data_IF_339557649353
#
_entry.id   IF_339557649353
#
_cell.length_a   1.000
_cell.length_b   1.000
_cell.length_c   1.000
_cell.angle_alpha   90.00
_cell.angle_beta   90.00
_cell.angle_gamma   90.00
#
_symmetry.space_group_name_H-M   'P 1'
#
loop_
_entity.id
_entity.type
_entity.pdbx_description
1 polymer ?
#
# COMPACT_ATOMS: atom_id res chain seq x y z
N UNK A 1 19.26 10.66 -13.14
CA UNK A 1 18.78 9.05 -13.11
C UNK A 1 17.60 9.20 -14.17
N UNK A 2 17.54 8.29 -15.05
CA UNK A 2 16.47 8.10 -15.94
C UNK A 2 14.66 8.25 -15.50
N UNK A 3 13.80 9.39 -16.59
CA UNK A 3 12.42 8.71 -15.75
C UNK A 3 12.32 7.62 -15.99
N UNK A 4 12.40 6.71 -16.71
CA UNK A 4 11.88 5.32 -16.96
C UNK A 4 12.56 4.80 -15.12
N UNK A 5 14.24 4.98 -15.09
CA UNK A 5 14.08 4.24 -13.56
C UNK A 5 13.52 4.88 -12.37
N UNK A 6 13.49 6.21 -12.22
CA UNK A 6 12.64 6.44 -11.14
C UNK A 6 11.29 5.84 -11.22
N UNK A 7 10.92 5.74 -12.50
CA UNK A 7 9.23 5.13 -12.29
C UNK A 7 9.01 3.45 -11.99
N UNK A 8 10.32 3.14 -12.09
CA UNK A 8 10.57 1.63 -11.82
C UNK A 8 10.54 1.47 -10.29
N UNK A 9 11.70 2.06 -9.92
CA UNK A 9 11.89 2.39 -8.17
C UNK A 9 10.13 2.22 -7.90
N UNK A 10 9.75 3.53 -8.08
CA UNK A 10 8.14 3.99 -7.68
C UNK A 10 7.55 2.96 -7.75
N UNK A 11 7.30 2.37 -9.06
CA UNK A 11 6.35 0.85 -9.14
C UNK A 11 6.90 0.04 -8.19
N UNK A 12 7.44 -0.89 -8.43
CA UNK A 12 8.39 -1.38 -7.06
C UNK A 12 8.38 -1.51 -5.88
N UNK A 13 8.38 -0.28 -5.47
CA UNK A 13 8.67 -0.09 -3.97
C UNK A 13 6.71 0.75 -3.67
N UNK A 14 5.87 0.79 -4.08
CA UNK A 14 4.22 0.93 -4.42
C UNK A 14 3.32 -0.31 -3.96
N UNK A 15 3.99 -1.38 -4.66
CA UNK A 15 3.61 -3.02 -4.45
C UNK A 15 4.48 -3.57 -3.78
N UNK A 16 5.45 -3.50 -3.36
CA UNK A 16 6.04 -4.11 -2.15
C UNK A 16 6.32 -3.75 -0.87
N UNK A 17 5.83 -2.43 -0.83
CA UNK A 17 4.72 -2.12 0.67
C UNK A 17 3.19 -2.63 0.40
N UNK A 18 2.75 -2.79 -0.44
CA UNK A 18 1.03 -3.29 -0.02
C UNK A 18 1.51 -4.69 0.01
N UNK A 19 2.64 -5.78 -0.66
CA UNK A 19 2.58 -7.37 0.00
C UNK A 19 3.21 -7.04 1.17
N UNK A 20 3.92 -6.29 1.81
CA UNK A 20 4.58 -6.49 3.07
C UNK A 20 2.93 -6.45 4.12
N UNK A 21 2.52 -5.58 4.29
CA UNK A 21 0.94 -5.23 5.07
C UNK A 21 0.04 -5.94 4.64
N UNK A 22 -0.34 -6.74 3.58
CA UNK A 22 -1.19 -7.49 3.50
C UNK A 22 -1.12 -8.83 3.66
N UNK A 23 0.46 -9.59 4.15
CA UNK A 23 0.52 -10.50 4.19
C UNK A 23 0.76 -10.80 5.87
N UNK A 24 1.47 -9.65 6.65
CA UNK A 24 1.83 -9.14 7.65
C UNK A 24 0.87 -9.33 9.01
N UNK A 25 -0.51 -8.44 8.33
CA UNK A 25 -1.53 -7.79 8.97
C UNK A 25 -2.68 -9.26 9.32
N UNK A 26 -2.65 -10.70 8.29
CA UNK A 26 -3.28 -11.69 8.81
C UNK A 26 -2.65 -12.12 10.19
N UNK A 27 -0.98 -12.17 9.94
CA UNK A 27 -0.32 -13.15 10.79
C UNK A 27 -0.68 -12.33 12.08
N UNK A 28 -0.54 -11.00 12.43
CA UNK A 28 -0.41 -10.09 13.04
C UNK A 28 -1.95 -10.26 14.16
N UNK A 29 -2.32 -10.34 13.95
CA UNK A 29 -4.32 -10.30 13.80
C UNK A 29 -4.73 -11.85 14.62
N UNK A 30 -3.97 -13.08 14.18
CA UNK A 30 -3.87 -14.39 14.92
C UNK A 30 -2.92 -14.38 16.27
N UNK A 31 -1.59 -13.19 16.37
CA UNK A 31 -0.75 -13.28 17.39
C UNK A 31 -1.17 -12.72 18.45
N UNK A 32 -2.09 -11.57 18.35
CA UNK A 32 -3.25 -10.72 19.51
C UNK A 32 -4.20 -11.21 19.98
N UNK A 33 -4.84 -12.79 18.96
CA UNK A 33 -6.08 -12.92 19.44
C UNK A 33 -7.08 -11.99 19.12
N UNK A 34 -7.13 -11.55 17.83
CA UNK A 34 -8.05 -10.93 17.00
C UNK A 34 -8.22 -11.67 15.33
N UNK A 35 -8.28 -12.97 15.47
CA UNK A 35 -8.29 -13.86 14.42
C UNK A 35 -9.82 -13.66 13.91
N UNK A 36 -10.95 -13.61 14.10
CA UNK A 36 -11.96 -13.27 14.22
C UNK A 36 -12.35 -12.11 13.11
N UNK A 37 -11.63 -11.34 13.36
CA UNK A 37 -11.88 -9.91 12.76
C UNK A 37 -10.86 -9.64 11.42
N UNK A 38 -10.02 -10.80 11.01
CA UNK A 38 -9.45 -10.94 9.64
C UNK A 38 -10.22 -10.62 8.70
N UNK A 39 -11.22 -11.21 8.19
CA UNK A 39 -12.19 -11.09 7.23
C UNK A 39 -12.75 -9.43 7.25
N UNK A 40 -12.52 -8.83 8.28
CA UNK A 40 -12.92 -7.23 8.33
C UNK A 40 -11.55 -6.03 8.12
N UNK A 41 -11.00 -6.42 8.19
CA UNK A 41 -9.66 -5.82 7.84
C UNK A 41 -9.10 -6.07 6.69
N UNK A 42 -9.49 -7.32 5.98
CA UNK A 42 -9.22 -7.36 4.38
C UNK A 42 -10.97 -6.62 3.70
N UNK A 43 -11.98 -7.05 4.00
CA UNK A 43 -13.23 -6.28 3.71
C UNK A 43 -12.85 -4.26 3.79
N UNK A 44 -12.43 -4.08 4.52
CA UNK A 44 -12.14 -2.68 4.32
C UNK A 44 -11.24 -1.82 3.14
N UNK A 45 -10.29 -2.90 2.87
CA UNK A 45 -9.03 -2.82 1.53
C UNK A 45 -10.88 -2.59 0.56
N UNK A 46 -11.13 -3.52 0.10
CA UNK A 46 -12.31 -3.82 -0.71
C UNK A 46 -13.29 -2.63 -0.76
N UNK A 47 -13.65 -2.62 0.31
CA UNK A 47 -14.67 -1.29 0.47
C UNK A 47 -13.77 0.28 0.11
N UNK A 48 -12.85 0.27 0.43
CA UNK A 48 -11.79 1.86 -0.13
C UNK A 48 -11.83 1.97 -1.01
N UNK A 49 -10.96 0.76 -1.70
CA UNK A 49 -11.01 0.65 -3.21
C UNK A 49 -11.63 0.72 -4.14
N UNK A 50 -13.26 0.87 -3.84
CA UNK A 50 -14.11 0.99 -4.20
C UNK A 50 -14.34 2.55 -4.99
N UNK A 51 -14.22 3.06 -4.07
CA UNK A 51 -14.69 4.48 -3.56
C UNK A 51 -13.66 5.74 -3.57
N UNK A 52 -12.27 5.44 -2.85
CA UNK A 52 -11.40 6.49 -2.58
C UNK A 52 -10.63 6.48 -3.81
N UNK A 53 -10.39 5.85 -5.04
CA UNK A 53 -9.62 6.44 -6.10
C UNK A 53 -10.54 7.27 -6.77
N UNK A 54 -11.69 7.20 -7.19
CA UNK A 54 -12.61 8.07 -7.45
C UNK A 54 -12.34 9.20 -6.73
N UNK A 55 -12.33 9.61 -5.46
CA UNK A 55 -12.45 10.85 -4.38
C UNK A 55 -11.01 11.33 -4.75
N UNK A 56 -10.13 10.93 -5.12
CA UNK A 56 -8.95 11.08 -4.93
C UNK A 56 -8.43 11.81 -6.62
N UNK A 57 -9.00 10.98 -7.60
CA UNK A 57 -9.32 11.28 -8.70
C UNK A 57 -9.76 12.75 -9.30
N UNK A 58 -10.44 12.91 -8.66
CA UNK A 58 -11.35 14.27 -8.71
C UNK A 58 -10.61 15.59 -7.99
N UNK A 59 -10.00 15.32 -6.89
CA UNK A 59 -8.89 15.57 -6.27
C UNK A 59 -8.08 16.15 -6.80
N UNK A 60 -7.86 15.28 -7.88
CA UNK A 60 -6.08 15.03 -8.86
C UNK A 60 -6.47 16.04 -9.36
N UNK A 61 -7.44 16.39 -10.05
CA UNK A 61 -8.05 16.37 -11.52
C UNK A 61 -8.54 18.12 -11.75
N UNK A 62 -8.91 18.34 -10.29
CA UNK A 62 -9.41 19.48 -10.38
C UNK A 62 -8.68 20.57 -9.17
N UNK A 63 -8.03 20.47 -8.72
CA UNK A 63 -7.33 20.95 -6.74
C UNK A 63 -5.73 20.95 -6.41
N UNK A 64 -5.28 19.60 -6.84
CA UNK A 64 -4.10 19.24 -6.23
C UNK A 64 -3.26 18.52 -7.21
N UNK A 65 -1.78 18.72 -7.81
CA UNK A 65 -1.72 17.74 -8.98
C UNK A 65 -0.95 16.76 -8.25
N UNK A 66 -1.30 15.20 -9.47
CA UNK A 66 -1.48 14.08 -8.94
C UNK A 66 -0.32 13.53 -7.59
N UNK A 67 0.85 14.10 -8.55
CA UNK A 67 2.32 14.15 -7.64
C UNK A 67 2.17 14.45 -6.26
N UNK A 68 1.81 15.61 -6.07
CA UNK A 68 1.79 16.22 -4.86
C UNK A 68 0.46 15.19 -3.64
N UNK A 69 -0.37 14.93 -4.54
CA UNK A 69 -1.90 14.29 -3.72
C UNK A 69 -1.23 12.92 -3.55
N UNK A 70 -0.52 11.99 -4.12
CA UNK A 70 0.57 10.67 -4.22
C UNK A 70 1.35 10.57 -3.12
N UNK A 71 2.30 11.66 -2.77
CA UNK A 71 3.24 11.65 -1.65
C UNK A 71 2.26 12.60 -0.35
N UNK A 72 1.08 13.58 -0.25
CA UNK A 72 0.44 13.55 0.73
C UNK A 72 -0.82 11.96 1.11
N UNK A 73 -0.71 11.47 0.06
CA UNK A 73 -1.68 10.37 0.68
C UNK A 73 -0.91 8.62 1.15
N UNK A 74 0.60 8.75 0.57
CA UNK A 74 2.25 8.13 1.54
C UNK A 74 2.00 9.09 2.86
N UNK A 75 2.46 9.55 2.82
CA UNK A 75 2.58 10.36 3.84
C UNK A 75 1.94 10.03 5.04
N UNK A 76 0.12 10.51 4.75
CA UNK A 76 -0.52 10.00 5.95
C UNK A 76 -0.97 8.63 6.14
N UNK A 77 -0.80 7.92 5.37
CA UNK A 77 -1.28 6.22 5.17
C UNK A 77 0.04 5.51 5.92
N UNK A 78 1.63 5.99 5.89
CA UNK A 78 2.53 5.80 6.99
C UNK A 78 2.09 6.03 8.16
N UNK A 79 1.93 7.11 8.13
CA UNK A 79 1.83 7.68 9.31
C UNK A 79 0.64 7.37 10.61
N UNK A 80 -0.80 6.76 10.19
CA UNK A 80 -1.23 6.13 10.42
C UNK A 80 -1.11 4.63 10.79
N UNK A 81 -0.16 3.83 9.88
CA UNK A 81 0.23 2.70 9.93
C UNK A 81 1.57 2.91 11.03
N UNK A 82 2.18 3.58 11.19
CA UNK A 82 3.25 3.74 12.12
C UNK A 82 2.98 3.85 13.25
N UNK A 83 1.53 4.55 13.76
CA UNK A 83 0.09 4.83 14.97
C UNK A 83 0.35 3.24 15.17
N UNK A 84 -0.85 2.35 14.20
CA UNK A 84 -1.22 1.36 14.53
C UNK A 84 -0.01 0.16 14.90
N UNK A 85 0.78 0.21 14.25
CA UNK A 85 2.08 -0.37 14.34
C UNK A 85 2.71 -0.28 16.39
N UNK A 86 2.63 0.76 16.57
CA UNK A 86 3.30 1.65 18.05
C UNK A 86 2.31 1.03 18.76
N UNK A 87 1.34 1.79 18.34
CA UNK A 87 -0.02 0.80 19.23
C UNK A 87 -0.01 -0.95 19.49
N UNK A 88 0.26 -1.47 18.57
CA UNK A 88 0.19 -2.97 18.44
C UNK A 88 1.39 -3.41 19.20
N UNK A 89 2.42 -2.17 19.31
CA UNK A 89 4.08 -3.05 20.29
C UNK A 89 3.44 -2.96 21.90
N UNK A 90 2.59 -1.95 21.94
CA UNK A 90 2.74 -1.06 23.18
C UNK A 90 1.94 -1.84 23.98
N UNK A 91 0.60 -2.41 23.29
CA UNK A 91 -0.62 -3.27 23.88
C UNK A 91 -0.41 -4.84 23.59
N UNK A 92 0.47 -5.36 23.07
CA UNK A 92 0.28 -6.95 22.99
C UNK A 92 -0.51 -7.52 22.86
N UNK A 93 -1.01 -7.95 23.84
CA UNK A 93 -1.99 -8.61 23.64
C UNK A 93 -3.37 -8.15 24.13
N UNK A 94 -3.51 -7.15 24.67
CA UNK A 94 -4.69 -6.17 25.12
C UNK A 94 -4.70 -5.22 24.00
N UNK A 95 -4.71 -5.86 22.98
CA UNK A 95 -4.66 -4.81 22.00
C UNK A 95 -6.47 -4.12 21.61
N UNK A 96 -6.66 -3.13 21.85
CA UNK A 96 -8.61 -3.13 21.33
C UNK A 96 -8.47 -3.25 19.90
N UNK A 97 -9.61 -4.17 19.58
CA UNK A 97 -10.12 -4.33 18.49
C UNK A 97 -10.35 -2.97 17.69
N UNK A 98 -10.97 -1.84 18.16
CA UNK A 98 -11.93 -0.50 17.57
C UNK A 98 -10.82 0.08 16.84
N UNK A 99 -9.86 0.28 18.01
CA UNK A 99 -8.51 1.00 18.12
C UNK A 99 -7.57 0.65 16.97
N UNK A 100 -7.33 -0.56 16.88
CA UNK A 100 -6.40 -1.03 15.71
C UNK A 100 -6.97 -1.05 14.39
N UNK A 101 -8.50 -1.41 14.51
CA UNK A 101 -9.23 -1.26 12.99
C UNK A 101 -9.60 -0.25 12.44
N UNK A 102 -9.44 0.91 13.38
CA UNK A 102 -9.76 2.75 12.79
C UNK A 102 -8.43 3.32 12.51
N UNK A 103 -7.37 2.38 12.84
CA UNK A 103 -5.70 3.32 12.37
C UNK A 103 -5.85 2.51 11.00
N UNK A 104 -5.99 1.23 11.13
CA UNK A 104 -5.47 0.74 9.85
C UNK A 104 -6.73 1.09 8.73
N UNK A 105 -7.66 1.28 9.47
CA UNK A 105 -9.04 2.15 8.00
C UNK A 105 -8.53 3.35 7.63
N UNK A 106 -8.00 4.11 8.43
CA UNK A 106 -7.34 5.34 7.98
C UNK A 106 -5.99 5.06 7.30
N UNK A 107 -5.35 4.51 7.52
CA UNK A 107 -4.39 4.18 6.41
C UNK A 107 -4.62 3.70 5.25
N UNK A 108 -5.43 2.87 5.40
CA UNK A 108 -5.93 2.08 4.05
C UNK A 108 -6.67 3.21 2.84
N UNK A 109 -7.28 3.84 3.69
CA UNK A 109 -7.71 4.59 2.74
C UNK A 109 -7.09 5.96 2.04
N UNK A 110 -5.89 6.48 3.11
CA UNK A 110 -4.49 6.55 1.94
C UNK A 110 -3.94 6.27 1.64
N UNK A 111 -3.91 5.14 1.43
CA UNK A 111 -2.85 4.09 0.53
C UNK A 111 -3.76 3.45 -0.83
N UNK A 112 -4.80 2.78 -0.26
CA UNK A 112 -5.15 2.32 -1.73
C UNK A 112 -5.64 3.20 -2.95
N UNK A 113 -6.07 4.12 -3.07
CA UNK A 113 -5.90 4.82 -4.14
C UNK A 113 -4.58 5.47 -4.58
N UNK A 114 -3.58 5.34 -3.91
CA UNK A 114 -2.34 5.56 -4.47
C UNK A 114 -2.05 4.57 -5.57
N UNK A 115 -2.64 3.59 -5.44
CA UNK A 115 -2.42 2.66 -6.83
C UNK A 115 -2.71 2.84 -8.11
N UNK A 116 -3.98 3.73 -8.19
CA UNK A 116 -4.16 4.72 -9.17
C UNK A 116 -3.64 5.20 -9.88
N UNK A 117 -3.31 6.81 -8.55
CA UNK A 117 -2.85 7.56 -8.08
C UNK A 117 -1.13 7.29 -9.04
N UNK A 118 -0.03 6.25 -8.65
CA UNK A 118 1.11 6.41 -9.38
C UNK A 118 0.89 5.63 -10.68
N UNK A 119 0.07 5.21 -11.59
CA UNK A 119 -0.21 5.04 -12.01
C UNK A 119 -0.41 5.96 -13.41
N UNK A 120 -1.60 7.33 -12.78
CA UNK A 120 -1.45 8.09 -13.57
C UNK A 120 -0.08 9.49 -13.60
N UNK A 121 0.48 9.28 -12.15
CA UNK A 121 2.02 9.79 -12.35
C UNK A 121 2.64 9.56 -13.42
N UNK A 122 2.59 8.06 -13.42
CA UNK A 122 3.67 7.44 -14.53
C UNK A 122 3.49 7.86 -16.04
N UNK A 123 2.13 7.43 -16.01
CA UNK A 123 1.96 8.05 -17.76
C UNK A 123 1.93 9.85 -17.78
N UNK A 124 1.64 11.00 -17.01
CA UNK A 124 1.81 12.18 -16.87
C UNK A 124 3.29 12.14 -16.87
N UNK A 125 4.01 11.43 -16.59
CA UNK A 125 5.74 11.69 -16.34
C UNK A 125 6.38 11.08 -17.91
N UNK A 126 5.82 10.40 -18.37
CA UNK A 126 6.38 9.81 -19.78
C UNK A 126 5.93 10.36 -21.07
N UNK A 127 4.74 10.76 -20.62
CA UNK A 127 4.16 11.81 -21.47
C UNK A 127 5.03 13.16 -21.65
N UNK A 128 4.89 13.92 -20.82
CA UNK A 128 5.83 14.76 -20.36
C UNK A 128 6.94 14.78 -20.98
N UNK A 129 7.98 13.14 -21.08
CA UNK A 129 9.52 13.28 -21.35
C UNK A 129 9.45 12.51 -23.02
N UNK A 130 8.46 12.95 -23.59
CA UNK A 130 8.17 12.67 -25.09
C UNK A 130 8.40 11.09 -25.25
N UNK A 131 8.23 10.02 -24.37
CA UNK A 131 7.85 8.76 -24.91
C UNK A 131 6.40 8.31 -24.55
N UNK A 132 6.38 7.19 -25.78
CA UNK A 132 5.43 6.31 -26.13
C UNK A 132 4.77 5.68 -24.82
N UNK A 133 3.85 6.18 -24.21
CA UNK A 133 3.08 6.23 -22.72
C UNK A 133 2.42 4.12 -22.80
N UNK A 134 2.32 4.00 -24.30
CA UNK A 134 1.39 2.52 -24.33
C UNK A 134 3.01 1.40 -24.49
N UNK A 135 4.01 1.85 -24.96
CA UNK A 135 4.99 0.72 -25.09
C UNK A 135 6.17 1.00 -23.94
N UNK A 136 6.24 1.97 -23.14
CA UNK A 136 7.29 2.35 -22.10
C UNK A 136 6.16 2.07 -20.57
N UNK A 137 5.46 2.16 -20.09
CA UNK A 137 4.75 1.86 -18.97
C UNK A 137 4.43 0.31 -18.68
N UNK A 138 4.44 -0.30 -19.63
CA UNK A 138 4.14 -1.38 -19.55
C UNK A 138 5.27 -2.84 -18.80
N UNK A 139 6.51 -2.62 -19.53
CA UNK A 139 7.78 -2.78 -18.55
C UNK A 139 8.21 -2.85 -17.38
N UNK A 140 7.73 -1.05 -16.95
CA UNK A 140 7.55 -0.30 -15.61
C UNK A 140 6.86 -1.24 -14.71
N UNK A 141 6.00 -1.32 -15.00
CA UNK A 141 4.88 -1.72 -14.49
C UNK A 141 5.09 -3.65 -13.62
N UNK A 142 6.21 -4.16 -14.59
CA UNK A 142 6.23 -5.58 -13.90
C UNK A 142 7.10 -5.15 -12.66
N UNK A 143 8.21 -4.50 -12.89
CA UNK A 143 8.82 -4.29 -11.13
C UNK A 143 7.84 -4.05 -10.30
N UNK A 144 6.44 -3.33 -9.87
CA UNK A 144 5.77 -3.39 -9.02
C UNK A 144 5.36 -5.04 -9.29
N UNK A 145 4.70 -5.93 -9.82
CA UNK A 145 5.13 -7.52 -9.46
C UNK A 145 5.94 -8.00 -9.14
N UNK A 146 6.94 -7.24 -9.53
CA UNK A 146 8.67 -8.34 -8.88
C UNK A 146 8.38 -8.00 -7.61
N UNK A 147 8.05 -6.78 -7.24
CA UNK A 147 8.02 -6.22 -5.50
C UNK A 147 6.96 -6.68 -4.99
N UNK A 148 5.95 -7.03 -5.03
CA UNK A 148 4.72 -7.56 -4.73
C UNK A 148 5.11 -9.21 -4.31
N UNK A 149 5.55 -9.84 -5.50
CA UNK A 149 5.99 -10.94 -4.84
C UNK A 149 7.41 -11.49 -4.43
N UNK A 150 8.25 -10.71 -4.14
CA UNK A 150 9.38 -10.14 -3.45
C UNK A 150 8.94 -10.23 -1.88
N UNK A 151 7.96 -9.44 -1.42
CA UNK A 151 7.54 -8.91 -0.31
C UNK A 151 7.33 -9.78 0.04
N UNK A 152 6.12 -10.53 -0.78
CA UNK A 152 5.11 -11.76 -0.30
C UNK A 152 6.32 -13.16 0.58
N UNK A 153 7.33 -13.09 -0.44
CA UNK A 153 7.77 -14.61 -0.12
C UNK A 153 8.74 -14.06 1.39
N UNK A 154 9.69 -12.80 1.51
CA UNK A 154 10.24 -12.63 2.52
C UNK A 154 9.54 -12.25 3.75
N UNK A 155 8.39 -11.83 3.66
CA UNK A 155 7.39 -12.38 4.85
C UNK A 155 7.22 -13.26 5.29
N UNK A 156 6.53 -14.43 4.40
CA UNK A 156 5.92 -15.63 4.44
C UNK A 156 6.92 -16.80 4.88
N UNK A 157 8.45 -16.86 4.53
CA UNK A 157 9.55 -17.25 4.71
C UNK A 157 10.05 -17.89 6.16
N UNK A 158 10.11 -16.48 7.00
CA UNK A 158 10.72 -16.38 8.27
C UNK A 158 9.38 -17.15 9.15
N UNK A 159 8.03 -17.17 8.73
CA UNK A 159 7.44 -17.83 9.76
C UNK A 159 7.33 -19.83 9.47
N UNK A 160 7.83 -19.72 8.55
CA UNK A 160 8.21 -21.13 7.76
C UNK A 160 9.28 -21.86 8.81
N UNK A 161 10.55 -20.86 9.10
CA UNK A 161 11.32 -21.62 9.46
C UNK A 161 11.25 -21.22 11.59
N UNK A 162 10.22 -20.95 12.20
CA UNK A 162 9.95 -20.80 13.47
C UNK A 162 8.82 -21.83 14.01
N UNK A 163 8.08 -22.67 12.92
CA UNK A 163 7.71 -24.22 12.97
C UNK A 163 8.13 -25.23 12.73
N UNK A 164 9.40 -25.26 12.33
CA UNK A 164 10.19 -26.39 12.48
C UNK A 164 11.67 -26.19 13.86
N UNK A 165 11.42 -26.10 14.35
CA UNK A 165 11.71 -25.62 15.29
C UNK A 165 11.59 -25.73 16.50
#
# INVERSE_FOLDING_TARGET
MSIKIRLIIMNFLQFAVWGAYLTSMGSYLVNVGLHEHIGMFYAMQGIVSLFMPAVLGIIADRWIPAQKLLSFSHFTAALFMAAAGYYGMTKGAEVDFGTLFTLYSLSVAFYMPTLALSNSVAYTALDKAGLDTIRTFPPIRIFGTIGFILSLIHISEPTRLDVIS
#
